data_IF_267714750044
#
_entry.id   IF_267714750044
#
_cell.length_a   1.000
_cell.length_b   1.000
_cell.length_c   1.000
_cell.angle_alpha   90.00
_cell.angle_beta   90.00
_cell.angle_gamma   90.00
#
_symmetry.space_group_name_H-M   'P 1'
#
loop_
_entity.id
_entity.type
_entity.pdbx_description
1 polymer ?
#
# COMPACT_ATOMS: atom_id res chain seq x y z
N UNK A 1 4.34 -11.15 14.47
CA UNK A 1 5.09 -10.10 14.78
C UNK A 1 4.18 -9.54 15.82
N UNK A 2 2.75 -8.73 15.13
CA UNK A 2 2.45 -7.47 14.97
C UNK A 2 1.19 -8.52 16.58
N UNK A 3 0.26 -9.33 15.68
CA UNK A 3 -0.41 -10.54 16.39
C UNK A 3 0.32 -10.93 17.78
N UNK A 4 1.27 -11.36 17.45
CA UNK A 4 2.13 -11.99 19.00
C UNK A 4 2.81 -10.35 20.03
N UNK A 5 2.27 -9.33 19.78
CA UNK A 5 2.55 -8.44 20.51
C UNK A 5 4.15 -8.08 20.70
N UNK A 6 4.99 -8.52 19.60
CA UNK A 6 6.16 -8.35 19.96
C UNK A 6 7.59 -7.16 19.58
N UNK A 7 6.63 -6.24 19.13
CA UNK A 7 7.02 -4.92 19.23
C UNK A 7 6.06 -4.15 20.10
N UNK A 8 5.23 -4.59 21.18
CA UNK A 8 3.96 -3.60 21.76
C UNK A 8 2.83 -3.36 21.24
N UNK A 9 2.06 -2.24 21.74
CA UNK A 9 1.46 -1.19 21.05
C UNK A 9 1.66 -0.38 20.18
N UNK A 10 1.40 -0.65 18.82
CA UNK A 10 1.70 0.69 17.73
C UNK A 10 1.04 1.82 17.57
N UNK A 11 1.64 2.89 17.93
CA UNK A 11 1.10 4.41 18.20
C UNK A 11 1.53 5.25 17.22
N UNK A 12 2.75 4.65 16.32
CA UNK A 12 2.99 5.74 15.47
C UNK A 12 3.40 4.96 14.06
N UNK A 13 3.62 6.00 13.18
CA UNK A 13 4.17 5.20 11.80
C UNK A 13 3.59 5.92 10.55
N UNK A 14 4.60 5.64 9.69
CA UNK A 14 4.40 6.11 7.90
C UNK A 14 4.16 4.95 6.93
N UNK A 15 3.38 5.79 5.72
CA UNK A 15 3.56 4.84 4.57
C UNK A 15 3.82 6.07 3.34
N UNK A 16 4.95 5.65 2.49
CA UNK A 16 5.39 6.54 1.74
C UNK A 16 5.25 5.66 -0.12
N UNK A 17 4.86 6.14 -0.55
CA UNK A 17 4.84 5.32 -2.54
C UNK A 17 4.69 7.11 -3.02
N UNK A 18 5.88 7.23 -3.97
CA UNK A 18 6.85 8.56 -4.78
C UNK A 18 7.12 7.58 -6.03
N UNK A 19 6.84 8.02 -7.13
CA UNK A 19 7.50 8.30 -8.92
C UNK A 19 7.42 9.01 -9.19
N UNK A 20 8.22 9.10 -10.09
CA UNK A 20 8.66 9.98 -11.08
C UNK A 20 7.00 10.48 -12.15
N UNK A 21 6.24 9.68 -11.69
CA UNK A 21 4.89 9.96 -12.93
C UNK A 21 4.88 8.34 -13.49
N UNK A 22 3.83 8.32 -14.01
CA UNK A 22 3.39 7.09 -15.09
C UNK A 22 3.68 7.05 -16.26
N UNK A 23 3.44 8.89 -17.13
CA UNK A 23 3.87 8.96 -18.26
C UNK A 23 4.99 8.79 -19.41
N UNK A 24 6.14 8.74 -18.04
CA UNK A 24 7.33 8.47 -18.60
C UNK A 24 7.27 6.68 -18.90
N UNK A 25 6.55 5.48 -18.58
CA UNK A 25 6.84 4.74 -19.08
C UNK A 25 5.77 4.18 -19.67
N UNK A 26 3.56 4.39 -19.50
CA UNK A 26 3.15 4.01 -20.17
C UNK A 26 2.56 4.79 -21.12
N UNK A 27 1.71 4.26 -22.20
CA UNK A 27 2.29 4.75 -23.89
C UNK A 27 0.59 6.04 -24.17
N UNK A 28 -0.81 5.38 -22.69
CA UNK A 28 -1.96 5.85 -22.63
C UNK A 28 -2.20 6.78 -21.18
N UNK A 29 -1.20 7.38 -20.60
CA UNK A 29 -1.42 7.59 -19.32
C UNK A 29 -2.09 9.10 -18.40
N UNK A 30 -3.10 9.11 -19.61
CA UNK A 30 -4.19 10.18 -19.27
C UNK A 30 -5.17 9.81 -18.11
N UNK A 31 -5.41 8.85 -18.08
CA UNK A 31 -6.22 8.51 -16.37
C UNK A 31 -5.75 8.73 -15.54
N UNK A 32 -3.93 8.60 -15.01
CA UNK A 32 -3.32 8.79 -14.10
C UNK A 32 -4.02 10.37 -13.87
N UNK A 33 -3.81 11.57 -14.59
CA UNK A 33 -3.74 12.93 -14.20
C UNK A 33 -5.48 13.34 -14.66
N UNK A 34 -6.36 12.70 -14.38
CA UNK A 34 -7.83 13.08 -15.10
C UNK A 34 -8.50 12.75 -13.26
N UNK A 35 -9.72 13.36 -13.25
CA UNK A 35 -10.74 12.85 -11.68
C UNK A 35 -10.79 11.39 -12.02
N UNK A 36 -10.97 11.02 -10.80
CA UNK A 36 -10.65 9.52 -10.71
C UNK A 36 -9.74 8.84 -10.86
N UNK A 37 -8.36 9.91 -11.21
CA UNK A 37 -7.18 8.70 -10.76
C UNK A 37 -6.15 9.64 -9.86
N UNK A 38 -5.03 9.80 -9.76
CA UNK A 38 -4.10 10.33 -9.21
C UNK A 38 -3.31 9.03 -8.38
N UNK A 39 -2.16 9.64 -7.45
CA UNK A 39 -1.73 8.42 -6.21
C UNK A 39 -2.27 8.25 -5.49
N UNK A 40 -3.64 8.45 -4.94
CA UNK A 40 -4.12 7.96 -4.01
C UNK A 40 -4.92 7.34 -4.03
N UNK A 41 -5.59 7.42 -5.49
CA UNK A 41 -6.71 6.20 -6.03
C UNK A 41 -6.10 5.11 -7.14
N UNK A 42 -4.79 5.08 -7.37
CA UNK A 42 -4.17 4.27 -8.17
C UNK A 42 -3.35 3.71 -7.00
N UNK A 43 -2.48 3.94 -5.61
CA UNK A 43 -1.59 3.22 -5.56
C UNK A 43 -2.54 3.18 -3.73
N UNK A 44 -2.96 4.03 -3.44
CA UNK A 44 -3.88 4.03 -1.79
C UNK A 44 -4.45 2.53 -1.69
N UNK A 45 -4.86 2.14 -2.25
CA UNK A 45 -5.63 1.10 -2.08
C UNK A 45 -4.46 -0.34 -1.54
N UNK A 46 -3.25 -0.42 -2.69
CA UNK A 46 -2.61 -1.35 -1.39
C UNK A 46 -2.14 -1.24 -0.40
N UNK A 47 -1.87 0.14 0.31
CA UNK A 47 -1.11 0.31 1.34
C UNK A 47 -2.51 0.72 2.25
N UNK A 48 -3.33 1.39 1.78
CA UNK A 48 -4.16 1.28 3.18
C UNK A 48 -5.01 -0.18 3.72
N UNK A 49 -5.23 -0.45 2.86
CA UNK A 49 -5.63 -2.44 3.02
C UNK A 49 -4.81 -3.09 3.77
N UNK A 50 -3.15 -3.14 3.50
CA UNK A 50 -2.38 -3.08 3.87
C UNK A 50 -2.58 -2.93 5.76
N UNK A 51 -2.61 -1.36 5.70
CA UNK A 51 -2.50 -0.75 7.35
C UNK A 51 -4.00 -0.81 7.71
N UNK A 52 -5.04 -1.53 7.32
CA UNK A 52 -6.25 -1.71 8.29
C UNK A 52 -6.31 -3.03 8.36
N UNK A 53 -5.50 -3.63 7.78
CA UNK A 53 -5.31 -5.40 8.47
C UNK A 53 -4.15 -5.43 9.06
N UNK A 54 -3.29 -4.44 9.54
CA UNK A 54 -2.02 -4.46 10.62
C UNK A 54 -2.73 -3.23 11.69
N UNK A 55 -4.01 -2.45 11.45
CA UNK A 55 -3.94 -1.71 12.49
C UNK A 55 -5.48 -1.76 13.02
N UNK A 56 -6.22 -2.31 12.34
CA UNK A 56 -7.95 -2.04 12.10
C UNK A 56 -8.11 -0.75 11.65
N UNK A 57 -9.78 -0.47 11.89
CA UNK A 57 -10.18 0.93 10.97
C UNK A 57 -9.80 2.52 11.39
N UNK A 58 -9.63 2.94 10.18
CA UNK A 58 -8.80 4.54 10.59
C UNK A 58 -10.67 5.19 10.84
N UNK A 59 -10.36 6.11 11.53
CA UNK A 59 -11.24 7.02 12.52
C UNK A 59 -11.28 8.45 11.42
N UNK A 60 -9.81 9.27 11.22
CA UNK A 60 -10.05 10.44 10.59
C UNK A 60 -8.85 10.91 9.66
N UNK A 61 -8.76 11.26 8.70
CA UNK A 61 -7.76 12.12 8.27
C UNK A 61 -7.91 13.47 7.77
N UNK A 62 -6.08 14.16 7.62
CA UNK A 62 -5.90 15.32 7.69
C UNK A 62 -5.38 15.63 6.36
N UNK A 63 -5.54 16.01 5.24
CA UNK A 63 -4.55 16.16 4.22
C UNK A 63 -4.20 17.44 3.78
N UNK A 64 -3.11 17.82 2.90
CA UNK A 64 -2.54 18.48 2.19
C UNK A 64 -2.35 18.07 1.08
N UNK A 65 -2.18 18.82 -0.08
CA UNK A 65 -2.41 18.11 -1.59
C UNK A 65 -1.33 19.25 -2.50
N UNK A 66 -0.87 19.05 -3.23
CA UNK A 66 -0.19 20.12 -4.58
C UNK A 66 -0.14 19.30 -5.73
N UNK A 67 -0.22 20.40 -6.97
CA UNK A 67 0.08 19.70 -8.42
C UNK A 67 1.13 20.48 -8.79
N UNK A 68 2.22 19.73 -9.02
CA UNK A 68 3.70 20.27 -9.49
C UNK A 68 3.86 20.49 -10.73
N UNK A 69 3.28 19.55 -11.57
CA UNK A 69 2.91 20.23 -12.90
C UNK A 69 1.75 20.02 -13.24
N UNK A 70 1.63 21.43 -14.16
CA UNK A 70 0.05 21.45 -14.90
C UNK A 70 0.22 20.61 -16.04
N UNK A 71 1.29 20.32 -16.82
CA UNK A 71 1.64 19.71 -17.90
C UNK A 71 2.73 18.59 -17.50
N UNK A 72 1.93 17.25 -18.36
CA UNK A 72 3.16 16.26 -18.73
C UNK A 72 3.44 15.67 -19.63
N UNK A 73 4.53 15.32 -20.18
CA UNK A 73 4.94 14.92 -21.34
C UNK A 73 4.79 13.20 -21.60
N UNK A 74 4.19 12.20 -22.30
CA UNK A 74 4.46 11.02 -22.43
C UNK A 74 5.32 10.78 -23.14
N UNK A 75 6.25 9.88 -22.43
CA UNK A 75 7.72 9.63 -22.41
C UNK A 75 7.49 8.01 -23.19
N UNK A 76 6.56 7.68 -23.54
CA UNK A 76 6.41 6.02 -24.66
C UNK A 76 5.28 5.83 -25.47
N UNK A 77 5.48 4.89 -26.60
CA UNK A 77 4.76 4.63 -27.59
C UNK A 77 4.56 5.38 -28.47
N UNK A 78 3.09 5.23 -29.09
CA UNK A 78 2.76 6.09 -30.11
C UNK A 78 2.84 7.64 -30.40
N UNK A 79 1.85 7.85 -28.79
CA UNK A 79 1.94 9.16 -28.37
C UNK A 79 2.98 10.29 -27.86
N UNK A 80 4.39 9.46 -27.42
CA UNK A 80 5.67 10.05 -27.49
C UNK A 80 5.81 11.84 -27.46
N UNK A 81 5.86 11.90 -26.86
CA UNK A 81 6.12 13.54 -27.00
C UNK A 81 4.80 14.83 -26.73
N UNK A 82 3.87 13.81 -27.01
CA UNK A 82 2.56 14.37 -26.56
C UNK A 82 2.31 14.61 -25.17
N UNK A 83 1.44 16.14 -24.85
CA UNK A 83 1.36 16.97 -23.93
C UNK A 83 -0.30 16.37 -22.83
N UNK A 84 -0.38 16.17 -21.65
CA UNK A 84 -1.56 15.46 -21.14
C UNK A 84 -1.25 17.22 -19.85
N UNK A 85 -2.93 17.82 -19.77
CA UNK A 85 -3.16 18.30 -18.77
C UNK A 85 -3.11 17.59 -17.57
N UNK A 86 -3.11 18.44 -16.62
CA UNK A 86 -3.26 17.37 -15.31
C UNK A 86 -4.14 18.34 -14.20
N UNK A 87 -5.55 17.71 -14.44
CA UNK A 87 -6.61 17.75 -13.49
C UNK A 87 -6.62 17.53 -12.09
N UNK A 88 -5.69 17.11 -11.46
CA UNK A 88 -5.87 16.45 -10.04
C UNK A 88 -4.79 16.55 -9.01
N UNK A 89 -4.59 16.93 -7.97
CA UNK A 89 -3.53 16.72 -6.93
C UNK A 89 -2.27 15.48 -7.24
N UNK A 90 -1.32 15.94 -7.52
CA UNK A 90 -0.16 14.88 -7.50
C UNK A 90 0.34 14.65 -6.92
N UNK A 91 0.39 15.17 -5.83
CA UNK A 91 1.28 14.98 -4.67
C UNK A 91 0.03 15.32 -3.13
N UNK A 92 0.15 14.41 -2.35
CA UNK A 92 -0.31 14.45 -0.98
C UNK A 92 0.73 13.81 0.09
N UNK A 93 0.21 14.77 0.98
CA UNK A 93 0.43 14.56 2.20
C UNK A 93 -0.57 14.28 3.64
N UNK A 94 -0.22 13.46 4.11
CA UNK A 94 -2.06 13.04 4.90
C UNK A 94 -1.16 12.64 6.61
N UNK A 95 -1.93 13.04 7.63
CA UNK A 95 -2.14 12.24 8.15
C UNK A 95 -3.62 11.43 9.16
N UNK A 96 -3.46 10.40 9.26
CA UNK A 96 -4.44 9.61 9.69
C UNK A 96 -4.57 8.99 10.97
N UNK A 97 -5.57 9.08 11.66
CA UNK A 97 -5.91 8.83 13.09
C UNK A 97 -6.51 7.30 12.72
N UNK A 98 -5.92 6.06 13.48
CA UNK A 98 -6.96 4.70 13.66
C UNK A 98 -7.43 4.98 14.72
N UNK A 99 -8.40 3.27 15.22
CA UNK A 99 -9.64 3.90 15.82
C UNK A 99 -8.83 3.01 17.38
N UNK A 100 -7.72 2.38 17.38
CA UNK A 100 -6.50 1.65 18.60
C UNK A 100 -5.87 3.01 18.82
N UNK A 101 -5.66 4.68 17.99
CA UNK A 101 -4.94 5.37 18.48
C UNK A 101 -3.75 5.48 17.88
N UNK A 102 -3.27 4.68 17.11
CA UNK A 102 -2.05 5.27 16.36
C UNK A 102 -2.30 5.97 15.27
N UNK A 103 -1.29 6.70 15.26
CA UNK A 103 -1.10 8.35 14.10
C UNK A 103 -0.30 7.71 12.99
N UNK A 104 -0.60 7.52 11.69
CA UNK A 104 -0.02 7.66 10.65
C UNK A 104 0.19 8.83 9.86
N UNK A 105 1.58 9.16 9.82
CA UNK A 105 1.55 9.96 8.40
C UNK A 105 2.04 8.86 7.08
N UNK A 106 1.28 9.84 6.15
CA UNK A 106 1.16 9.14 4.98
C UNK A 106 1.94 10.16 3.93
N UNK A 107 2.77 9.95 3.10
CA UNK A 107 3.04 10.22 1.59
C UNK A 107 2.82 9.63 -0.10
N UNK A 108 2.06 10.31 -0.57
CA UNK A 108 1.85 9.49 -1.81
C UNK A 108 1.90 10.68 -3.04
N UNK A 109 3.09 10.23 -4.01
CA UNK A 109 3.29 11.53 -4.89
C UNK A 109 3.41 10.61 -6.39
N UNK A 110 3.57 11.32 -7.65
CA UNK A 110 4.13 11.07 -8.67
C UNK A 110 5.36 12.39 -9.34
N UNK A 111 5.30 13.14 -8.04
CA UNK A 111 6.32 14.42 -8.48
C UNK A 111 7.89 13.95 -7.87
N UNK A 112 8.20 12.50 -7.87
CA UNK A 112 9.29 12.06 -7.04
C UNK A 112 10.26 11.71 -7.97
N UNK A 113 11.32 11.92 -8.17
CA UNK A 113 12.47 11.38 -8.81
C UNK A 113 12.87 10.02 -8.42
N UNK A 114 13.00 10.15 -7.04
CA UNK A 114 13.64 9.04 -6.14
C UNK A 114 14.10 9.40 -4.62
N UNK A 115 13.38 8.54 -4.19
CA UNK A 115 13.66 8.60 -2.76
C UNK A 115 14.40 7.18 -1.86
N UNK A 116 14.25 7.60 -0.40
CA UNK A 116 15.25 6.57 0.60
C UNK A 116 14.46 6.24 1.10
N UNK A 117 13.10 6.66 1.42
CA UNK A 117 11.86 6.45 2.29
C UNK A 117 11.59 4.55 2.00
N UNK A 118 10.80 3.88 4.04
CA UNK A 118 10.36 3.05 3.47
C UNK A 118 9.01 2.95 2.95
N UNK A 119 8.64 2.02 2.71
CA UNK A 119 7.10 2.37 1.89
C UNK A 119 6.34 1.96 3.32
N UNK A 120 6.18 1.24 4.48
CA UNK A 120 5.37 0.78 5.47
C UNK A 120 6.70 0.79 6.39
N UNK A 121 6.60 2.15 7.55
CA UNK A 121 7.12 1.52 9.01
C UNK A 121 6.27 1.98 10.37
N UNK A 122 6.34 0.82 10.95
CA UNK A 122 5.05 1.14 12.39
C UNK A 122 6.35 1.27 13.73
N UNK A 123 6.01 1.90 14.45
CA UNK A 123 6.52 1.91 15.85
C UNK A 123 5.55 1.74 17.14
N UNK A 124 6.18 0.35 17.41
CA UNK A 124 5.48 0.45 19.06
C UNK A 124 5.97 0.56 20.23
N UNK A 125 5.57 0.16 21.01
CA UNK A 125 6.08 0.68 22.64
C UNK A 125 7.25 -0.20 22.78
N UNK A 126 7.77 -1.34 22.27
CA UNK A 126 8.44 -1.85 22.50
C UNK A 126 9.56 -2.60 21.21
N UNK A 127 9.35 -1.54 20.18
CA UNK A 127 9.90 -2.17 19.13
C UNK A 127 9.40 -1.34 17.69
N UNK A 128 10.01 -1.20 16.93
CA UNK A 128 9.78 -1.05 15.34
C UNK A 128 10.15 -2.23 14.22
N UNK A 129 8.99 -2.22 13.52
CA UNK A 129 9.12 -2.39 12.19
C UNK A 129 9.06 -2.41 10.91
N UNK A 130 9.75 -2.34 10.17
CA UNK A 130 10.08 -1.86 8.21
C UNK A 130 8.93 -2.86 7.79
N UNK A 131 8.32 -2.59 6.85
CA UNK A 131 7.36 -3.66 5.93
C UNK A 131 7.84 -2.97 4.49
N UNK A 132 7.93 -4.02 3.82
CA UNK A 132 7.83 -3.64 2.25
C UNK A 132 7.15 -3.43 1.50
N UNK A 133 6.95 -3.25 0.15
CA UNK A 133 5.96 -2.75 -0.95
C UNK A 133 4.80 -3.35 -0.30
N UNK A 134 3.48 -3.47 -0.19
CA UNK A 134 2.25 -4.07 -0.06
C UNK A 134 1.78 -4.76 -1.37
N UNK A 135 2.21 -3.42 -2.70
CA UNK A 135 1.86 -4.41 -3.98
C UNK A 135 2.31 -5.24 -4.65
N UNK A 136 3.38 -5.27 -4.03
CA UNK A 136 4.67 -6.77 -4.21
C UNK A 136 3.78 -7.82 -3.06
N UNK A 137 4.49 -8.47 -3.59
CA UNK A 137 4.56 -10.04 -2.59
C UNK A 137 6.09 -10.50 -2.39
N UNK A 138 6.19 -11.10 -0.58
CA UNK A 138 7.88 -11.16 -0.13
C UNK A 138 8.24 -9.91 0.49
N UNK A 139 9.21 -9.89 -0.09
CA UNK A 139 10.46 -8.77 0.49
C UNK A 139 11.05 -8.93 2.24
N UNK A 140 11.80 -7.92 2.30
CA UNK A 140 12.68 -8.14 3.79
C UNK A 140 11.67 -7.25 4.48
N UNK A 141 11.54 -8.16 6.02
CA UNK A 141 10.97 -7.29 7.38
C UNK A 141 11.98 -6.86 8.00
N UNK A 142 12.41 -6.10 8.23
CA UNK A 142 13.11 -5.39 9.54
C UNK A 142 12.28 -5.13 10.77
N UNK A 143 12.85 -5.80 11.71
CA UNK A 143 12.74 -5.53 12.73
C UNK A 143 13.71 -5.20 14.39
N UNK A 144 13.41 -3.96 15.20
CA UNK A 144 14.17 -3.58 16.07
C UNK A 144 13.64 -3.51 17.03
N UNK A 145 13.99 -4.82 18.43
CA UNK A 145 13.37 -4.85 19.59
C UNK A 145 13.92 -4.31 20.57
N UNK A 146 14.90 -3.52 20.46
CA UNK A 146 15.12 -2.92 21.70
C UNK A 146 16.07 -1.06 21.26
N UNK A 147 16.22 -0.11 22.14
CA UNK A 147 16.24 1.26 22.01
C UNK A 147 17.48 1.64 21.13
N UNK A 148 18.52 0.60 20.98
CA UNK A 148 19.94 1.02 20.56
C UNK A 148 20.40 0.12 19.64
N UNK A 149 19.13 -0.35 19.76
CA UNK A 149 19.21 -1.77 18.59
C UNK A 149 19.21 -1.86 17.35
N UNK A 150 20.27 -2.88 16.07
CA UNK A 150 19.87 -2.57 15.03
C UNK A 150 18.73 -3.19 14.04
N UNK A 151 18.51 -2.71 13.14
CA UNK A 151 17.05 -3.84 12.31
C UNK A 151 17.76 -4.95 12.09
N UNK A 152 16.83 -6.32 12.76
CA UNK A 152 17.38 -7.41 12.46
C UNK A 152 16.17 -7.86 11.18
N UNK A 153 16.96 -8.37 10.04
CA UNK A 153 15.83 -9.21 8.84
C UNK A 153 15.13 -10.76 9.36
N UNK A 154 13.50 -10.32 8.89
CA UNK A 154 12.94 -11.77 9.12
C UNK A 154 12.90 -12.21 7.44
N UNK A 155 14.16 -13.33 7.58
CA UNK A 155 13.32 -14.06 6.37
C UNK A 155 11.88 -14.58 5.95
N UNK A 156 11.57 -14.08 5.00
CA UNK A 156 10.25 -14.40 4.43
C UNK A 156 9.76 -15.26 3.22
N UNK A 157 11.29 -15.84 3.03
CA UNK A 157 11.61 -16.06 1.61
C UNK A 157 10.75 -17.98 1.54
N UNK A 158 10.78 -18.09 2.73
CA UNK A 158 10.16 -19.77 2.27
C UNK A 158 8.75 -19.13 3.11
N UNK A 159 8.43 -18.32 3.39
CA UNK A 159 6.55 -18.32 3.69
C UNK A 159 6.19 -18.41 2.16
N UNK A 160 4.67 -18.82 2.28
CA UNK A 160 3.59 -19.47 1.23
C UNK A 160 4.04 -18.26 -0.08
N UNK A 161 3.33 -17.05 0.23
CA UNK A 161 3.49 -15.92 -1.02
C UNK A 161 4.86 -15.07 -0.76
N UNK A 162 5.46 -15.35 -0.16
CA UNK A 162 6.79 -14.93 0.05
C UNK A 162 8.03 -15.89 -1.16
N UNK A 163 7.57 -16.83 -1.61
CA UNK A 163 8.34 -18.01 -2.34
C UNK A 163 8.88 -17.11 -3.78
N UNK A 164 9.73 -17.41 -4.24
CA UNK A 164 9.90 -16.74 -6.53
C UNK A 164 9.63 -17.55 -6.56
N UNK A 165 8.52 -17.62 -7.22
CA UNK A 165 7.61 -18.52 -8.63
C UNK A 165 7.58 -18.24 -10.35
N UNK A 166 8.20 -16.92 -10.51
CA UNK A 166 8.52 -16.25 -11.64
C UNK A 166 9.88 -16.15 -11.83
N UNK A 167 10.70 -16.91 -12.16
CA UNK A 167 12.53 -16.25 -12.55
C UNK A 167 12.18 -15.48 -14.18
N UNK A 168 12.80 -13.96 -13.59
CA UNK A 168 12.96 -13.45 -14.31
C UNK A 168 13.83 -13.78 -15.66
N UNK A 169 13.56 -13.42 -16.53
CA UNK A 169 14.10 -13.29 -18.38
C UNK A 169 15.11 -12.56 -18.48
N UNK A 170 15.30 -11.38 -17.40
CA UNK A 170 16.07 -10.25 -17.75
C UNK A 170 17.86 -10.76 -18.05
N UNK A 171 18.55 -10.84 -18.78
CA UNK A 171 19.94 -10.82 -19.54
C UNK A 171 20.54 -9.63 -18.39
N UNK A 172 20.28 -9.37 -17.69
CA UNK A 172 20.65 -8.23 -17.06
C UNK A 172 21.49 -8.58 -15.80
N UNK A 173 22.55 -9.25 -15.85
CA UNK A 173 23.87 -9.59 -14.96
C UNK A 173 23.54 -9.79 -13.59
N UNK A 174 23.00 -8.57 -13.00
CA UNK A 174 22.64 -8.39 -11.19
C UNK A 174 20.83 -8.58 -10.92
N UNK A 175 19.97 -8.85 -12.07
CA UNK A 175 18.78 -9.23 -11.80
C UNK A 175 18.19 -10.74 -12.10
N UNK A 176 19.45 -11.24 -11.25
CA UNK A 176 19.02 -13.21 -11.29
C UNK A 176 17.70 -13.50 -10.22
N UNK A 177 17.47 -12.45 -9.14
CA UNK A 177 16.20 -12.69 -8.60
C UNK A 177 15.12 -12.72 -9.20
N UNK A 178 14.40 -14.04 -9.39
CA UNK A 178 12.95 -14.44 -9.79
C UNK A 178 12.44 -13.16 -8.69
N UNK A 179 10.77 -13.20 -8.97
CA UNK A 179 9.90 -12.44 -8.17
C UNK A 179 8.86 -13.52 -7.70
N UNK A 180 8.34 -13.70 -6.15
CA UNK A 180 7.19 -13.85 -6.06
C UNK A 180 6.14 -13.18 -6.58
N UNK A 181 5.29 -13.92 -7.35
CA UNK A 181 3.78 -13.44 -7.78
C UNK A 181 2.76 -14.06 -7.62
N UNK A 182 1.76 -13.97 -6.45
CA UNK A 182 0.69 -15.21 -6.67
C UNK A 182 -0.86 -14.46 -6.75
N UNK A 183 -0.76 -12.96 -7.55
CA UNK A 183 -2.05 -12.20 -7.83
C UNK A 183 -3.32 -13.07 -7.98
N UNK A 184 -3.13 -14.21 -8.56
CA UNK A 184 -4.25 -15.26 -8.93
C UNK A 184 -5.19 -15.21 -7.62
N UNK A 185 -4.30 -15.76 -6.41
CA UNK A 185 -5.13 -16.33 -4.85
C UNK A 185 -6.11 -15.30 -4.47
N UNK A 186 -6.67 -14.09 -5.03
CA UNK A 186 -7.40 -13.69 -4.12
C UNK A 186 -8.96 -14.10 -5.50
N UNK A 187 -9.00 -14.73 -6.61
CA UNK A 187 -9.69 -15.59 -6.87
C UNK A 187 -9.95 -16.66 -6.24
N UNK A 188 -8.56 -17.57 -6.04
CA UNK A 188 -9.07 -18.92 -5.21
C UNK A 188 -9.32 -18.17 -4.20
N UNK A 189 -9.30 -17.84 -3.07
CA UNK A 189 -9.88 -16.95 -1.75
C UNK A 189 -11.53 -17.35 -2.08
N UNK A 190 -11.73 -16.01 -3.31
CA UNK A 190 -13.21 -16.05 -3.15
C UNK A 190 -13.99 -17.29 -3.86
N UNK A 191 -13.44 -18.02 -4.37
CA UNK A 191 -13.74 -19.77 -4.81
C UNK A 191 -14.26 -20.09 -3.01
N UNK A 192 -13.17 -20.24 -2.72
CA UNK A 192 -12.89 -20.91 -1.47
C UNK A 192 -13.84 -20.58 -0.63
N UNK A 193 -13.93 -18.99 -0.32
CA UNK A 193 -15.42 -18.69 0.59
C UNK A 193 -16.69 -18.90 -0.03
N UNK A 194 -16.77 -19.05 -1.01
CA UNK A 194 -18.45 -19.40 -1.59
C UNK A 194 -18.03 -20.68 -1.32
N UNK A 195 -17.31 -21.55 -1.67
CA UNK A 195 -17.41 -23.07 -1.45
C UNK A 195 -17.89 -23.28 0.03
N UNK A 196 -17.24 -22.65 0.56
CA UNK A 196 -17.13 -22.82 1.96
C UNK A 196 -17.87 -22.27 3.05
N UNK A 197 -18.58 -21.79 2.51
CA UNK A 197 -20.17 -20.45 2.78
C UNK A 197 -19.20 -19.72 4.24
N UNK A 198 -18.12 -18.87 4.17
CA UNK A 198 -16.91 -17.75 4.72
C UNK A 198 -17.30 -16.55 4.33
N UNK A 199 -16.93 -15.73 4.76
CA UNK A 199 -17.00 -14.58 4.56
C UNK A 199 -15.25 -14.27 3.69
N UNK A 200 -15.44 -13.84 2.38
CA UNK A 200 -14.38 -13.40 1.68
C UNK A 200 -13.42 -12.34 2.77
N UNK A 201 -11.97 -12.53 2.78
CA UNK A 201 -11.26 -11.56 3.33
C UNK A 201 -11.27 -10.56 2.47
N UNK A 202 -10.72 -10.68 0.83
CA UNK A 202 -11.10 -9.36 0.83
C UNK A 202 -12.89 -8.87 0.32
N UNK A 203 -13.40 -8.49 1.64
CA UNK A 203 -14.90 -8.11 1.50
C UNK A 203 -15.22 -7.17 1.20
N UNK A 204 -16.44 -6.80 0.46
CA UNK A 204 -16.96 -4.96 0.29
C UNK A 204 -17.09 -4.32 1.52
N UNK A 205 -16.98 -4.93 2.60
CA UNK A 205 -16.68 -3.92 3.96
C UNK A 205 -15.41 -3.72 3.78
N UNK A 206 -14.78 -4.35 3.81
CA UNK A 206 -12.88 -3.97 3.75
C UNK A 206 -12.86 -3.00 3.04
N UNK A 207 -13.33 -2.90 1.11
CA UNK A 207 -13.11 -2.49 0.02
C UNK A 207 -13.81 -1.20 0.34
N UNK A 208 -15.22 -0.87 0.86
CA UNK A 208 -15.66 0.24 1.46
C UNK A 208 -14.89 1.17 2.57
N UNK A 209 -14.50 0.27 3.53
CA UNK A 209 -13.49 1.50 4.48
C UNK A 209 -12.16 1.81 3.67
N UNK A 210 -11.59 0.92 3.18
CA UNK A 210 -10.35 1.73 2.21
C UNK A 210 -10.90 2.54 1.07
N UNK A 211 -12.16 2.63 0.69
CA UNK A 211 -12.15 3.37 -0.54
C UNK A 211 -12.91 4.81 0.58
N UNK A 212 -13.58 5.08 1.58
CA UNK A 212 -14.10 5.77 2.50
C UNK A 212 -12.85 6.76 2.91
N UNK A 213 -11.37 5.87 3.23
CA UNK A 213 -10.14 6.46 3.56
C UNK A 213 -9.91 7.49 2.09
N UNK A 214 -9.46 6.74 1.09
CA UNK A 214 -9.30 7.17 -0.33
C UNK A 214 -10.07 8.70 -0.21
N UNK A 215 -11.24 8.47 -0.31
CA UNK A 215 -12.12 9.80 -0.32
C UNK A 215 -11.94 10.82 0.30
N UNK A 216 -11.80 10.52 1.73
CA UNK A 216 -11.85 11.44 2.75
C UNK A 216 -10.15 12.11 2.87
N UNK A 217 -9.11 11.10 2.21
CA UNK A 217 -8.01 11.94 1.51
C UNK A 217 -8.22 13.01 0.77
N UNK A 218 -8.87 13.01 0.17
CA UNK A 218 -9.06 13.87 -1.07
C UNK A 218 -10.21 14.74 -1.06
N UNK A 219 -11.18 15.09 0.09
CA UNK A 219 -12.06 15.67 0.76
C UNK A 219 -12.01 16.44 1.58
N UNK A 220 -10.37 16.11 3.03
CA UNK A 220 -10.09 16.59 3.38
C UNK A 220 -8.71 17.78 2.64
N UNK A 221 -7.89 17.53 1.90
CA UNK A 221 -7.51 18.57 0.89
C UNK A 221 -7.97 19.42 0.34
N UNK A 222 -8.91 19.05 -0.36
CA UNK A 222 -10.09 20.20 -0.78
C UNK A 222 -10.53 20.67 0.18
N UNK A 223 -10.77 20.21 1.05
CA UNK A 223 -12.02 21.54 2.19
C UNK A 223 -10.77 22.19 3.16
N UNK A 224 -9.37 21.72 3.57
CA UNK A 224 -8.85 22.24 4.65
C UNK A 224 -8.93 21.77 5.57
N UNK A 225 -9.74 20.42 6.04
CA UNK A 225 -10.15 20.11 7.20
C UNK A 225 -10.35 18.61 7.39
N UNK A 226 -9.87 18.48 8.91
CA UNK A 226 -10.01 17.07 9.10
C UNK A 226 -10.84 16.42 9.03
N UNK A 227 -11.35 15.37 8.18
CA UNK A 227 -12.66 14.45 8.34
C UNK A 227 -12.50 13.72 8.79
N UNK A 228 -13.56 13.17 9.88
CA UNK A 228 -14.24 11.91 10.26
C UNK A 228 -14.42 11.01 9.49
N UNK A 229 -13.88 10.20 8.93
CA UNK A 229 -14.77 8.82 8.19
C UNK A 229 -16.16 7.88 8.63
N UNK A 230 -16.97 7.67 7.65
CA UNK A 230 -17.99 7.32 8.21
C UNK A 230 -18.30 5.78 7.99
N UNK A 231 -17.54 5.19 7.36
CA UNK A 231 -17.31 3.82 7.37
C UNK A 231 -16.71 2.99 8.82
N UNK A 232 -16.62 1.80 8.89
CA UNK A 232 -15.81 0.95 10.05
C UNK A 232 -15.94 -0.05 9.74
N UNK A 233 -14.59 -1.36 10.00
CA UNK A 233 -14.67 -2.71 9.50
C UNK A 233 -14.26 -3.47 11.16
N UNK A 234 -15.20 -4.25 11.09
CA UNK A 234 -14.95 -4.95 12.40
C UNK A 234 -14.51 -6.39 12.61
N UNK A 235 -14.65 -6.88 11.28
CA UNK A 235 -14.31 -8.55 11.37
C UNK A 235 -12.80 -8.50 9.96
N UNK A 236 -11.40 -8.61 11.05
CA UNK A 236 -10.79 -8.88 9.67
C UNK A 236 -10.20 -10.01 9.85
N UNK A 237 -10.01 -10.70 8.81
CA UNK A 237 -9.88 -12.17 8.68
C UNK A 237 -8.34 -12.24 8.06
N UNK A 238 -7.27 -13.10 8.74
CA UNK A 238 -5.98 -13.34 8.26
C UNK A 238 -5.83 -14.70 7.32
N UNK A 239 -5.24 -15.01 6.67
CA UNK A 239 -4.52 -16.11 6.22
C UNK A 239 -3.98 -17.08 7.19
N UNK A 240 -4.50 -18.37 7.83
CA UNK A 240 -2.63 -19.13 7.83
C UNK A 240 -1.91 -19.79 6.75
N UNK A 241 -1.02 -20.32 7.45
CA UNK A 241 -0.07 -20.44 6.55
C UNK A 241 -0.42 -21.93 5.67
N UNK A 242 -1.58 -23.08 6.84
CA UNK A 242 -1.82 -24.19 6.15
C UNK A 242 -2.75 -23.51 5.07
N UNK A 243 -4.39 -22.51 5.26
CA UNK A 243 -5.14 -21.60 4.33
C UNK A 243 -4.62 -21.42 2.79
N UNK A 244 -2.88 -20.99 2.95
CA UNK A 244 -2.44 -20.32 1.95
C UNK A 244 -2.19 -21.53 1.35
N UNK A 245 -1.44 -22.21 1.62
CA UNK A 245 -0.79 -23.67 1.45
C UNK A 245 -1.80 -24.33 0.43
N UNK A 246 -3.79 -24.14 1.17
CA UNK A 246 -4.41 -25.24 0.31
C UNK A 246 -5.07 -24.41 -1.12
N UNK A 247 -4.65 -23.20 -0.60
CA UNK A 247 -5.36 -21.86 -1.97
C UNK A 247 -4.24 -22.04 -2.91
N UNK A 248 -2.81 -22.79 -3.00
CA UNK A 248 -2.01 -22.45 -3.40
C UNK A 248 -2.16 -24.11 -4.72
N UNK A 249 -2.53 -25.40 -4.07
CA UNK A 249 -2.94 -26.50 -4.88
C UNK A 249 -3.74 -26.43 -5.44
#
# INVERSE_FOLDING_TARGET
IIDQNEIGKINLGSISMGVAGHEIWHPNPDFYYKYGGGPILDMGPYYFTALVNLLGPAKNVFTQSRTVYQKRVIGSGDRQGQEIEVEIPTTLVSQIEFQNGALIDSFFSFDVWKHSKNHIELYGDKGSINIPDPNMFGGDILVCKSKNGSWENIDTKNNNLGKINIKNKSEKANESAGIANYRGIGVSETVDAIKNNRLNRCSGELSLHVLDILDSIIKSSKENKKIELRSSIKNLNYFSEDEISNLLK
#
